data_IF_918525233346
#
_entry.id   IF_918525233346
#
_cell.length_a   1.000
_cell.length_b   1.000
_cell.length_c   1.000
_cell.angle_alpha   90.00
_cell.angle_beta   90.00
_cell.angle_gamma   90.00
#
_symmetry.space_group_name_H-M   'P 1'
#
loop_
_entity.id
_entity.type
_entity.pdbx_description
1 polymer ?
#
# COMPACT_ATOMS: atom_id res chain seq x y z
N UNK A 1 22.25 -53.30 -8.72
CA UNK A 1 23.42 -52.40 -9.75
C UNK A 1 23.24 -52.68 -10.79
N UNK A 2 23.31 -51.55 -11.19
CA UNK A 2 23.29 -51.73 -13.20
C UNK A 2 23.84 -50.11 -13.32
N UNK A 3 25.56 -49.56 -13.56
CA UNK A 3 25.74 -48.08 -13.76
C UNK A 3 25.74 -48.07 -15.62
N UNK A 4 25.12 -46.77 -15.87
CA UNK A 4 26.10 -46.14 -16.62
C UNK A 4 25.67 -44.94 -17.09
N UNK A 5 26.28 -43.47 -17.26
CA UNK A 5 26.19 -42.70 -18.09
C UNK A 5 25.67 -41.69 -18.44
N UNK A 6 25.70 -40.57 -17.64
CA UNK A 6 26.52 -39.51 -17.58
C UNK A 6 26.25 -38.64 -19.45
N UNK A 7 25.88 -37.71 -19.26
CA UNK A 7 26.13 -36.55 -20.34
C UNK A 7 26.15 -34.83 -19.58
N UNK A 8 27.22 -34.87 -19.79
CA UNK A 8 27.25 -33.01 -19.22
C UNK A 8 27.16 -32.32 -20.35
N UNK A 9 26.23 -31.70 -20.67
CA UNK A 9 26.71 -29.85 -21.50
C UNK A 9 26.37 -28.82 -20.55
N UNK A 10 27.56 -27.93 -20.57
CA UNK A 10 28.29 -27.05 -21.59
C UNK A 10 27.58 -25.76 -21.52
N UNK A 11 28.63 -25.38 -20.91
CA UNK A 11 28.39 -23.70 -21.14
C UNK A 11 28.65 -23.09 -22.42
N UNK A 12 28.25 -22.19 -22.65
CA UNK A 12 28.17 -21.07 -23.79
C UNK A 12 27.95 -19.56 -23.32
N UNK A 13 29.16 -18.78 -23.10
CA UNK A 13 28.93 -17.47 -23.48
C UNK A 13 28.78 -17.06 -24.63
N UNK A 14 27.63 -16.14 -24.58
CA UNK A 14 27.36 -14.82 -25.71
C UNK A 14 27.08 -13.77 -24.72
N UNK A 15 27.46 -12.74 -25.32
CA UNK A 15 27.10 -11.24 -24.37
C UNK A 15 26.29 -10.99 -25.79
N UNK A 16 25.68 -9.48 -25.00
CA UNK A 16 24.88 -8.63 -25.61
C UNK A 16 23.91 -8.47 -26.48
N UNK A 17 23.13 -7.52 -26.62
CA UNK A 17 23.12 -5.85 -26.02
C UNK A 17 22.00 -5.82 -24.55
N UNK A 18 22.41 -5.24 -24.08
CA UNK A 18 22.39 -3.48 -23.90
C UNK A 18 21.04 -2.80 -24.36
N UNK A 19 20.73 -2.80 -23.73
CA UNK A 19 19.36 -1.75 -23.58
C UNK A 19 19.35 -0.52 -22.76
N UNK A 20 20.14 0.14 -23.13
CA UNK A 20 20.52 1.62 -22.35
C UNK A 20 18.98 2.77 -22.42
N UNK A 21 18.14 2.77 -20.92
CA UNK A 21 16.97 4.10 -21.30
C UNK A 21 18.18 5.03 -21.56
N UNK A 22 18.09 6.23 -22.56
CA UNK A 22 18.58 7.43 -22.99
C UNK A 22 18.12 8.08 -21.78
N UNK A 23 18.76 8.28 -21.13
CA UNK A 23 18.46 9.84 -20.03
C UNK A 23 19.98 10.66 -19.88
N UNK A 24 20.45 10.87 -20.89
CA UNK A 24 21.71 12.09 -20.97
C UNK A 24 21.42 13.26 -21.83
N UNK A 25 21.32 14.19 -20.98
CA UNK A 25 21.49 15.31 -20.78
C UNK A 25 22.33 16.01 -19.67
N UNK A 26 23.69 16.67 -20.12
CA UNK A 26 24.48 17.42 -19.88
C UNK A 26 25.68 17.04 -18.56
N UNK A 27 26.75 17.17 -18.90
CA UNK A 27 27.50 17.70 -17.70
C UNK A 27 28.78 16.55 -17.14
N UNK A 28 30.18 16.40 -17.90
CA UNK A 28 30.85 15.86 -17.73
C UNK A 28 31.60 16.75 -16.00
N UNK A 29 31.59 16.36 -14.98
CA UNK A 29 32.88 16.14 -13.74
C UNK A 29 33.31 15.40 -12.81
N UNK A 30 34.19 14.86 -13.54
CA UNK A 30 35.18 13.60 -12.42
C UNK A 30 34.70 13.41 -11.21
N UNK A 31 34.83 12.22 -10.97
CA UNK A 31 34.94 11.29 -10.04
C UNK A 31 36.10 11.55 -8.98
N UNK A 32 35.83 11.49 -7.78
CA UNK A 32 37.07 11.72 -6.72
C UNK A 32 36.59 11.15 -5.25
N UNK A 33 37.72 10.02 -4.89
CA UNK A 33 37.06 9.17 -3.33
C UNK A 33 37.16 9.80 -2.47
N UNK A 34 36.16 8.83 -1.18
CA UNK A 34 36.36 8.95 -0.13
C UNK A 34 35.13 9.92 0.45
N UNK A 35 34.58 9.42 1.49
CA UNK A 35 34.72 10.08 3.14
C UNK A 35 33.45 10.57 3.61
N UNK A 36 32.64 10.14 4.39
CA UNK A 36 31.65 10.06 5.41
C UNK A 36 32.09 11.85 5.85
N UNK A 37 31.10 12.71 6.17
CA UNK A 37 31.17 13.63 7.49
C UNK A 37 29.66 14.27 7.54
N UNK A 38 28.98 14.16 8.06
CA UNK A 38 27.61 14.75 8.75
C UNK A 38 28.15 16.47 9.17
N UNK A 39 27.53 17.09 8.91
CA UNK A 39 27.78 18.85 9.71
C UNK A 39 26.73 18.85 10.74
N UNK A 40 27.10 18.46 11.87
CA UNK A 40 26.39 19.35 13.49
C UNK A 40 26.56 20.90 13.17
N UNK A 41 25.50 21.43 13.27
CA UNK A 41 25.17 22.97 13.60
C UNK A 41 25.50 23.56 15.01
N UNK A 42 25.78 24.37 15.25
CA UNK A 42 25.61 24.61 16.60
C UNK A 42 25.59 26.20 16.75
N UNK A 43 24.43 27.10 17.39
CA UNK A 43 23.86 28.24 17.45
C UNK A 43 25.35 29.01 17.93
N UNK A 44 25.42 30.48 17.61
CA UNK A 44 25.71 31.65 17.99
C UNK A 44 24.73 32.99 17.48
N UNK A 45 24.06 33.87 17.88
CA UNK A 45 24.31 34.09 19.46
C UNK A 45 24.53 35.83 19.26
N UNK A 46 23.87 36.91 19.25
CA UNK A 46 23.69 38.37 19.38
C UNK A 46 23.67 39.22 18.45
N UNK A 47 23.11 40.34 18.34
CA UNK A 47 21.99 41.64 19.58
C UNK A 47 21.80 42.51 18.82
N UNK A 48 20.53 42.64 19.56
CA UNK A 48 20.00 44.28 19.78
C UNK A 48 20.33 45.32 18.73
N UNK A 49 19.24 46.40 18.63
CA UNK A 49 18.22 46.90 19.53
C UNK A 49 17.01 47.81 18.15
N UNK A 50 15.75 47.81 18.58
CA UNK A 50 15.32 49.42 19.32
C UNK A 50 13.74 49.46 19.23
N UNK A 51 13.53 49.92 20.12
CA UNK A 51 11.75 50.60 20.77
C UNK A 51 11.02 50.80 19.04
N UNK A 52 9.42 50.65 19.93
CA UNK A 52 8.18 51.30 19.46
C UNK A 52 8.20 52.65 19.60
N UNK A 53 7.22 53.86 19.27
CA UNK A 53 6.15 54.06 19.57
C UNK A 53 4.49 53.38 19.48
N UNK A 54 3.44 53.53 20.61
CA UNK A 54 1.99 53.38 19.93
C UNK A 54 1.36 54.87 19.59
N UNK A 55 0.12 54.59 19.48
CA UNK A 55 -1.15 54.98 19.30
C UNK A 55 -1.50 56.71 19.44
N UNK A 56 -3.12 56.93 18.99
CA UNK A 56 -4.40 56.56 19.17
C UNK A 56 -5.12 57.19 18.24
N UNK A 57 -6.33 56.73 18.28
CA UNK A 57 -8.15 56.94 18.42
C UNK A 57 -8.69 57.04 16.61
N UNK A 58 -10.06 57.18 16.84
CA UNK A 58 -10.92 57.26 15.52
C UNK A 58 -12.26 56.18 16.21
N UNK A 59 -13.11 56.51 16.67
CA UNK A 59 -14.58 56.24 16.68
C UNK A 59 -15.65 56.66 16.11
N UNK A 60 -16.59 55.51 15.52
CA UNK A 60 -18.00 55.68 15.56
C UNK A 60 -18.74 54.61 15.20
N UNK A 61 -19.35 54.54 16.25
CA UNK A 61 -21.40 54.47 16.76
C UNK A 61 -22.10 53.75 15.18
N UNK A 62 -23.10 52.89 15.79
CA UNK A 62 -23.95 52.66 15.15
C UNK A 62 -24.93 51.29 15.26
N UNK A 63 -25.94 51.57 16.49
CA UNK A 63 -27.04 50.52 16.19
C UNK A 63 -27.15 48.82 16.01
N UNK A 64 -26.86 48.07 17.05
CA UNK A 64 -28.17 47.71 17.67
C UNK A 64 -28.87 46.81 17.81
N UNK A 65 -28.71 45.46 17.82
CA UNK A 65 -30.05 44.29 18.01
C UNK A 65 -29.49 43.73 18.92
N UNK A 66 -30.77 43.17 20.04
CA UNK A 66 -31.05 42.14 21.18
C UNK A 66 -30.28 41.22 21.00
N UNK A 67 -30.24 40.17 22.08
CA UNK A 67 -29.27 38.93 22.64
C UNK A 67 -30.84 37.91 22.14
N UNK A 68 -30.22 36.74 21.74
CA UNK A 68 -30.96 35.49 21.97
C UNK A 68 -29.65 34.56 22.29
N UNK A 69 -29.48 34.04 23.13
CA UNK A 69 -28.27 32.73 23.38
C UNK A 69 -28.94 31.64 22.91
N UNK A 70 -28.13 30.74 21.95
CA UNK A 70 -28.41 29.47 21.62
C UNK A 70 -27.12 28.63 21.96
N UNK A 71 -26.78 27.54 22.86
CA UNK A 71 -25.51 26.99 22.75
C UNK A 71 -25.36 26.25 22.06
N UNK A 72 -23.78 26.06 21.95
CA UNK A 72 -23.06 24.96 20.59
C UNK A 72 -24.03 23.84 20.05
N UNK A 73 -24.41 23.52 19.25
CA UNK A 73 -25.01 22.37 18.37
C UNK A 73 -23.44 21.60 18.52
N UNK A 74 -24.36 19.98 18.56
CA UNK A 74 -22.80 19.12 18.42
C UNK A 74 -22.54 19.12 16.86
N UNK A 75 -20.85 19.12 17.26
CA UNK A 75 -20.28 19.42 15.93
C UNK A 75 -19.61 18.64 15.09
N UNK A 76 -20.61 18.96 13.99
CA UNK A 76 -20.70 17.86 12.56
C UNK A 76 -19.32 17.73 12.49
N UNK A 77 -18.98 16.43 13.08
CA UNK A 77 -17.70 15.10 13.16
C UNK A 77 -17.96 15.37 10.98
N UNK A 78 -17.45 15.73 10.79
CA UNK A 78 -17.00 15.53 8.81
C UNK A 78 -16.31 14.48 8.97
N UNK A 79 -17.37 13.38 8.80
CA UNK A 79 -16.92 11.91 8.66
C UNK A 79 -16.70 12.14 6.85
N UNK A 80 -15.85 11.72 6.86
CA UNK A 80 -15.67 11.28 5.47
C UNK A 80 -16.01 9.75 5.00
N UNK A 81 -16.72 9.92 4.42
CA UNK A 81 -17.84 8.86 3.88
C UNK A 81 -16.97 8.19 2.71
N UNK A 82 -16.05 7.45 3.21
CA UNK A 82 -15.27 6.19 2.17
C UNK A 82 -16.96 5.31 1.42
N UNK A 83 -17.25 5.98 0.86
CA UNK A 83 -18.28 5.02 0.23
C UNK A 83 -17.84 4.32 -0.62
N UNK A 84 -17.89 3.04 0.14
CA UNK A 84 -17.43 1.45 -0.75
C UNK A 84 -16.25 1.67 -1.73
N UNK A 85 -15.19 1.77 -1.04
CA UNK A 85 -13.49 1.57 -1.92
C UNK A 85 -13.60 0.38 -1.39
N UNK A 86 -14.19 -0.87 -1.80
CA UNK A 86 -13.56 -2.41 -1.22
C UNK A 86 -12.22 -2.76 -1.08
N UNK A 87 -12.08 -3.79 0.21
CA UNK A 87 -10.84 -4.01 0.12
C UNK A 87 -9.86 -3.16 0.93
N UNK A 88 -10.87 -1.86 1.63
CA UNK A 88 -10.20 -1.04 1.93
C UNK A 88 -9.72 -1.32 3.66
N UNK A 89 -9.08 -1.99 4.13
CA UNK A 89 -8.82 -2.07 5.70
C UNK A 89 -8.71 -3.22 5.77
N UNK A 90 -7.23 -3.29 6.09
CA UNK A 90 -6.81 -5.08 6.76
C UNK A 90 -5.83 -4.80 8.14
N UNK A 91 -5.16 -5.81 8.42
CA UNK A 91 -4.11 -6.21 9.38
C UNK A 91 -2.99 -6.21 9.23
N UNK A 92 -2.01 -6.04 9.94
CA UNK A 92 -0.51 -5.93 9.88
C UNK A 92 -0.34 -5.68 10.99
N UNK A 93 0.01 -7.49 11.38
CA UNK A 93 0.11 -7.62 13.19
C UNK A 93 1.55 -8.81 13.16
N UNK A 94 1.48 -9.32 12.11
CA UNK A 94 3.02 -9.97 12.38
C UNK A 94 4.04 -9.62 12.14
N UNK A 95 5.13 -9.80 13.14
CA UNK A 95 6.51 -9.01 13.32
C UNK A 95 7.15 -9.48 11.94
N UNK A 96 8.37 -8.49 11.74
CA UNK A 96 8.89 -8.54 10.71
C UNK A 96 9.92 -10.00 10.22
N UNK A 97 10.22 -10.41 11.26
CA UNK A 97 11.12 -11.49 11.05
C UNK A 97 10.51 -13.27 11.03
N UNK A 98 9.17 -12.99 11.32
CA UNK A 98 8.30 -14.16 10.99
C UNK A 98 7.78 -13.81 9.59
N UNK A 99 7.36 -12.74 8.81
CA UNK A 99 7.19 -12.43 7.57
C UNK A 99 8.74 -12.81 6.76
N UNK A 100 9.40 -12.73 7.02
CA UNK A 100 10.70 -12.82 6.23
C UNK A 100 10.90 -14.40 6.46
N UNK A 101 10.49 -15.49 7.01
CA UNK A 101 10.47 -16.78 7.09
C UNK A 101 9.03 -17.29 6.26
N UNK A 102 8.15 -16.65 6.48
CA UNK A 102 6.77 -17.02 5.92
C UNK A 102 6.87 -16.40 4.49
N UNK A 103 7.63 -15.49 3.97
CA UNK A 103 7.22 -14.74 2.62
C UNK A 103 8.47 -15.52 1.54
N UNK A 104 9.35 -16.14 2.60
CA UNK A 104 10.72 -16.51 1.56
C UNK A 104 11.64 -15.19 1.56
N UNK A 105 12.16 -14.29 2.21
CA UNK A 105 12.54 -13.16 1.70
C UNK A 105 14.20 -12.85 1.55
N UNK A 106 15.09 -12.47 0.72
CA UNK A 106 15.92 -12.90 0.85
C UNK A 106 17.27 -11.63 1.19
N UNK A 107 15.99 -10.28 0.99
CA UNK A 107 16.80 -9.50 1.34
C UNK A 107 15.41 -8.02 2.00
N UNK A 108 15.72 -8.09 3.33
CA UNK A 108 14.92 -6.80 4.70
C UNK A 108 15.64 -5.55 4.08
N UNK A 109 14.74 -4.58 3.51
CA UNK A 109 15.08 -3.27 2.94
C UNK A 109 14.36 -2.14 4.21
N UNK A 110 13.53 -2.44 4.86
CA UNK A 110 13.49 -1.65 6.07
C UNK A 110 13.48 -2.31 7.22
N UNK A 111 13.21 -1.00 8.14
CA UNK A 111 12.62 -1.45 9.78
C UNK A 111 11.36 -1.79 9.76
N UNK A 112 11.14 -2.42 10.99
CA UNK A 112 9.46 -3.03 11.42
C UNK A 112 8.66 -1.63 11.51
N UNK A 113 7.78 -2.00 11.14
CA UNK A 113 6.28 -1.11 10.64
C UNK A 113 5.63 -2.07 12.74
N UNK A 114 4.91 -0.98 13.17
CA UNK A 114 3.96 -0.81 14.55
C UNK A 114 2.99 -1.97 13.72
N UNK A 115 2.32 -2.98 14.79
CA UNK A 115 1.37 -3.72 14.56
C UNK A 115 0.07 -2.50 14.14
N UNK A 116 -0.74 -2.79 13.40
CA UNK A 116 -1.83 -2.54 12.86
C UNK A 116 -3.23 -3.24 12.86
N UNK A 117 -3.79 -3.11 13.62
CA UNK A 117 -5.80 -3.59 13.81
C UNK A 117 -6.04 -3.31 12.65
N UNK A 118 -6.30 -1.96 12.14
CA UNK A 118 -6.45 -1.35 11.53
C UNK A 118 -5.82 -0.15 9.62
N UNK A 119 -5.58 -1.00 9.08
CA UNK A 119 -4.54 -0.43 8.30
C UNK A 119 -5.58 0.01 7.15
N UNK A 120 -5.15 1.57 7.01
CA UNK A 120 -5.82 2.18 5.87
C UNK A 120 -5.27 2.72 4.94
N UNK A 121 -5.73 3.00 3.61
CA UNK A 121 -5.39 3.92 2.53
C UNK A 121 -4.52 4.77 3.03
N UNK A 122 -3.64 5.58 2.29
CA UNK A 122 -2.76 5.93 2.42
C UNK A 122 -1.07 5.61 3.53
N UNK A 123 -1.17 4.63 4.70
CA UNK A 123 -0.31 4.36 5.31
C UNK A 123 1.04 3.40 4.46
N UNK A 124 1.64 2.99 5.34
CA UNK A 124 2.86 2.43 4.37
C UNK A 124 2.49 1.07 5.08
N UNK A 125 2.94 0.38 4.09
CA UNK A 125 2.53 -1.27 4.73
C UNK A 125 3.75 -2.27 3.80
N UNK A 126 3.53 -3.30 4.14
CA UNK A 126 4.97 -4.77 4.16
C UNK A 126 4.36 -4.88 3.06
N UNK A 127 5.16 -4.91 1.93
CA UNK A 127 5.31 -5.68 0.29
C UNK A 127 6.54 -6.22 0.40
N UNK A 128 6.63 -7.56 -0.54
CA UNK A 128 7.84 -7.99 -1.18
C UNK A 128 7.86 -7.62 -2.44
N UNK A 129 8.66 -7.47 -3.21
CA UNK A 129 9.11 -7.44 -4.78
C UNK A 129 9.92 -8.18 -5.17
N UNK A 130 10.25 -8.79 -6.18
CA UNK A 130 11.21 -9.71 -6.84
C UNK A 130 11.74 -8.57 -7.97
N UNK A 131 13.56 -8.85 -7.68
CA UNK A 131 14.33 -8.30 -8.48
C UNK A 131 15.41 -9.10 -8.19
N UNK A 132 16.25 -9.49 -9.36
CA UNK A 132 17.33 -10.02 -9.92
C UNK A 132 17.41 -10.87 -9.15
N UNK A 133 16.25 -11.93 -9.23
CA UNK A 133 16.63 -13.25 -8.89
C UNK A 133 16.10 -13.53 -7.56
N UNK A 134 15.90 -11.76 -6.23
CA UNK A 134 16.00 -11.78 -4.76
C UNK A 134 14.32 -11.47 -4.87
N UNK A 135 14.11 -12.12 -3.48
CA UNK A 135 12.72 -11.55 -2.61
C UNK A 135 12.99 -10.49 -1.79
N UNK A 136 12.88 -8.96 -2.31
CA UNK A 136 12.89 -8.40 -1.14
C UNK A 136 12.00 -7.74 -0.13
N UNK A 137 12.05 -7.95 0.94
CA UNK A 137 11.10 -7.09 1.71
C UNK A 137 10.87 -5.67 2.05
N UNK A 138 9.85 -4.77 1.98
CA UNK A 138 10.28 -3.06 1.91
C UNK A 138 8.96 -2.77 2.36
N UNK A 139 8.73 -1.36 2.26
CA UNK A 139 7.32 -0.97 2.76
C UNK A 139 7.23 -0.03 1.64
N UNK A 140 5.17 -0.06 1.06
CA UNK A 140 5.00 0.54 0.11
C UNK A 140 4.01 1.38 0.69
N UNK A 141 3.41 2.39 0.04
CA UNK A 141 2.42 3.33 0.10
C UNK A 141 1.07 2.86 -0.22
N UNK A 142 0.09 2.17 0.59
CA UNK A 142 -1.31 1.67 -0.10
C UNK A 142 -1.73 3.10 -0.75
N UNK A 143 -1.75 2.87 -1.59
CA UNK A 143 -3.15 3.81 -2.61
C UNK A 143 -1.73 4.17 -3.84
N UNK A 144 -2.15 3.72 -5.28
CA UNK A 144 -1.34 3.58 -6.08
C UNK A 144 -1.02 5.11 -6.91
N UNK A 145 0.27 5.50 -6.93
CA UNK A 145 0.33 7.10 -7.90
C UNK A 145 1.24 6.39 -8.70
N UNK A 146 0.99 6.75 -10.36
CA UNK A 146 1.34 6.47 -11.51
C UNK A 146 2.47 6.83 -11.19
N UNK A 147 4.09 6.66 -12.31
CA UNK A 147 5.04 7.21 -11.95
C UNK A 147 4.84 8.52 -12.71
N UNK A 148 3.90 8.95 -13.56
CA UNK A 148 3.58 10.22 -14.99
C UNK A 148 2.80 11.23 -14.09
N UNK A 149 2.21 11.12 -12.76
CA UNK A 149 1.92 11.83 -11.53
C UNK A 149 2.13 12.97 -11.76
N UNK A 150 1.89 14.30 -11.88
CA UNK A 150 2.24 16.01 -12.05
C UNK A 150 2.95 16.16 -10.30
N UNK A 151 1.86 15.55 -9.42
CA UNK A 151 1.71 15.98 -7.96
C UNK A 151 1.39 14.49 -7.40
N UNK A 152 2.05 14.55 -6.15
CA UNK A 152 1.41 13.52 -4.77
C UNK A 152 -0.13 13.97 -4.41
N UNK A 153 -0.18 15.02 -4.30
CA UNK A 153 -1.39 15.93 -3.72
C UNK A 153 -2.61 16.00 -4.42
N UNK A 154 -2.84 15.82 -5.94
CA UNK A 154 -3.67 16.14 -6.75
C UNK A 154 -3.80 14.28 -7.76
N UNK A 155 -5.13 14.08 -8.42
CA UNK A 155 -5.63 13.06 -9.07
C UNK A 155 -6.00 11.60 -8.18
N UNK A 156 -6.34 10.69 -8.83
CA UNK A 156 -7.20 9.32 -8.90
C UNK A 156 -5.83 9.04 -7.90
N UNK A 157 -5.90 8.42 -6.69
CA UNK A 157 -4.73 7.08 -6.36
C UNK A 157 -5.78 6.16 -5.74
N UNK A 158 -5.84 5.00 -6.68
CA UNK A 158 -6.33 3.84 -6.34
C UNK A 158 -5.75 2.89 -5.43
N UNK A 159 -6.79 2.71 -4.61
CA UNK A 159 -5.96 1.28 -3.54
C UNK A 159 -6.00 -0.44 -4.08
N UNK A 160 -7.11 -0.29 -5.20
CA UNK A 160 -6.92 -1.23 -5.78
C UNK A 160 -7.42 -1.33 -7.37
N UNK A 161 -6.37 -2.21 -7.93
CA UNK A 161 -6.71 -2.59 -9.06
C UNK A 161 -7.80 -3.69 -9.77
N UNK A 162 -8.67 -3.56 -10.96
CA UNK A 162 -8.95 -4.67 -10.89
C UNK A 162 -8.50 -5.63 -11.74
N UNK A 163 -8.70 -7.38 -11.72
CA UNK A 163 -7.72 -7.90 -12.40
C UNK A 163 -7.99 -8.13 -13.75
N UNK A 164 -10.01 -7.93 -14.13
CA UNK A 164 -10.55 -8.22 -15.80
C UNK A 164 -9.89 -6.74 -16.20
N UNK A 165 -9.32 -5.72 -16.26
CA UNK A 165 -8.54 -4.57 -16.92
C UNK A 165 -6.67 -4.64 -16.70
N UNK A 166 -6.63 -5.40 -15.50
CA UNK A 166 -5.10 -5.12 -15.15
C UNK A 166 -3.94 -4.99 -16.14
N UNK A 167 -4.10 -5.60 -17.23
CA UNK A 167 -3.47 -6.25 -18.45
C UNK A 167 -3.78 -4.82 -19.24
N UNK A 168 -4.79 -4.34 -19.71
CA UNK A 168 -5.06 -3.54 -20.77
C UNK A 168 -5.42 -1.81 -20.04
N UNK A 169 -5.63 -1.93 -18.79
CA UNK A 169 -5.87 -0.69 -18.30
C UNK A 169 -4.03 0.45 -18.50
N UNK A 170 -4.80 1.69 -18.65
CA UNK A 170 -3.72 2.70 -19.38
C UNK A 170 -3.03 3.28 -18.07
N UNK A 171 -3.51 2.90 -16.56
CA UNK A 171 -2.95 3.13 -15.37
C UNK A 171 -2.19 1.74 -14.61
N UNK A 172 -2.36 0.47 -15.13
CA UNK A 172 -1.70 -0.49 -14.37
C UNK A 172 -1.09 -1.40 -15.50
N UNK A 173 -1.33 -1.65 -16.72
CA UNK A 173 -0.59 -2.08 -17.65
C UNK A 173 0.72 -2.50 -17.53
N UNK A 174 0.97 -0.90 -17.26
CA UNK A 174 3.01 -1.24 -17.00
C UNK A 174 2.89 -1.74 -15.71
N UNK A 175 2.34 -1.49 -14.78
CA UNK A 175 3.13 -2.46 -13.09
C UNK A 175 2.51 -3.68 -13.11
N UNK A 176 1.61 -3.85 -13.90
CA UNK A 176 0.98 -5.37 -13.96
C UNK A 176 2.35 -6.30 -14.70
N UNK A 177 2.74 -5.80 -16.41
CA UNK A 177 3.76 -6.64 -16.75
C UNK A 177 5.19 -6.58 -16.05
N UNK A 178 5.86 -5.28 -15.19
CA UNK A 178 6.88 -5.20 -14.76
C UNK A 178 7.31 -5.34 -13.17
N UNK A 179 5.94 -4.44 -12.54
CA UNK A 179 6.25 -4.34 -10.88
C UNK A 179 5.41 -5.00 -10.25
N UNK A 180 4.98 -6.32 -9.99
CA UNK A 180 4.31 -7.01 -9.22
C UNK A 180 4.77 -7.00 -7.58
N UNK A 181 4.07 -6.87 -6.86
CA UNK A 181 4.20 -7.63 -5.49
C UNK A 181 3.39 -8.17 -4.72
N UNK A 182 4.10 -9.14 -3.49
CA UNK A 182 2.93 -9.70 -2.58
C UNK A 182 2.77 -8.65 -1.50
N UNK A 183 1.62 -8.77 -0.86
CA UNK A 183 1.61 -7.81 0.26
C UNK A 183 0.73 -8.88 1.20
N UNK A 184 1.47 -8.93 2.64
CA UNK A 184 0.82 -10.07 3.18
C UNK A 184 0.28 -9.22 4.33
N UNK A 185 -0.94 -9.87 4.97
CA UNK A 185 -1.90 -9.35 6.00
C UNK A 185 -2.71 -10.27 7.24
N UNK A 186 -2.73 -10.21 7.87
CA UNK A 186 -2.95 -10.78 9.32
C UNK A 186 -4.77 -10.95 9.02
N UNK A 187 -5.01 -10.38 8.19
CA UNK A 187 -6.53 -10.14 7.85
C UNK A 187 -7.23 -9.29 7.42
N UNK A 188 -8.38 -9.22 6.84
CA UNK A 188 -8.83 -8.00 6.37
C UNK A 188 -10.53 -7.92 6.58
N UNK A 189 -10.80 -6.59 6.80
CA UNK A 189 -11.99 -6.37 6.74
C UNK A 189 -13.23 -6.20 5.97
N UNK A 190 -14.22 -6.28 5.94
CA UNK A 190 -15.45 -6.45 4.68
C UNK A 190 -17.00 -5.89 5.46
N UNK A 191 -17.81 -5.20 4.41
CA UNK A 191 -18.71 -4.32 5.03
C UNK A 191 -20.21 -5.17 4.37
N UNK A 192 -20.51 -6.29 5.04
CA UNK A 192 -21.94 -6.67 4.07
C UNK A 192 -23.02 -5.53 4.04
N UNK A 193 -23.91 -5.54 3.23
CA UNK A 193 -25.03 -4.79 2.95
C UNK A 193 -26.18 -4.97 3.76
N UNK A 194 -26.68 -4.18 4.17
CA UNK A 194 -28.14 -4.69 4.81
C UNK A 194 -28.98 -4.48 3.90
N UNK A 195 -29.74 -5.19 3.50
CA UNK A 195 -30.85 -5.53 2.26
C UNK A 195 -31.96 -4.85 2.36
N UNK A 196 -32.16 -4.29 3.73
CA UNK A 196 -33.15 -2.79 4.62
C UNK A 196 -32.94 -1.81 3.76
N UNK A 197 -31.47 -1.70 3.73
CA UNK A 197 -30.58 -0.39 3.79
C UNK A 197 -30.22 0.53 5.03
N UNK A 198 -30.05 -0.66 6.07
CA UNK A 198 -29.46 -0.55 7.10
C UNK A 198 -28.09 -0.39 7.04
N UNK A 199 -27.49 0.11 8.64
CA UNK A 199 -26.00 0.01 8.71
C UNK A 199 -25.19 -0.79 8.18
N UNK A 200 -23.99 -0.98 8.34
CA UNK A 200 -23.19 -1.99 7.18
C UNK A 200 -22.72 -2.88 8.28
N UNK A 201 -23.06 -4.18 8.48
CA UNK A 201 -22.11 -5.36 9.25
C UNK A 201 -20.98 -5.15 8.65
N UNK A 202 -20.04 -4.79 9.99
CA UNK A 202 -18.53 -5.34 9.60
C UNK A 202 -18.14 -6.66 9.94
N UNK A 203 -16.91 -7.75 8.91
CA UNK A 203 -16.87 -8.70 9.33
C UNK A 203 -15.28 -8.53 9.14
N UNK A 204 -14.69 -9.54 10.03
CA UNK A 204 -13.33 -9.53 10.29
C UNK A 204 -12.99 -11.09 9.33
N UNK A 205 -12.31 -11.17 8.08
CA UNK A 205 -12.20 -12.16 7.44
C UNK A 205 -10.74 -12.64 7.30
N UNK A 206 -9.86 -13.88 7.78
CA UNK A 206 -8.67 -14.43 8.13
C UNK A 206 -8.68 -15.55 7.80
N UNK A 207 -7.19 -16.58 7.60
CA UNK A 207 -7.45 -17.78 7.50
C UNK A 207 -7.90 -18.36 8.92
N UNK A 208 -8.58 -19.17 9.06
CA UNK A 208 -9.35 -20.05 10.35
C UNK A 208 -7.62 -20.73 11.15
N UNK A 209 -6.51 -20.78 10.41
CA UNK A 209 -5.72 -21.25 11.27
C UNK A 209 -4.48 -20.29 11.88
N UNK A 210 -5.04 -19.33 11.38
CA UNK A 210 -4.15 -17.80 11.85
C UNK A 210 -2.94 -17.24 10.92
N UNK A 211 -2.76 -17.92 9.84
CA UNK A 211 -1.67 -17.84 9.24
C UNK A 211 -1.87 -16.37 8.42
N UNK A 212 -0.54 -15.66 8.02
CA UNK A 212 -0.99 -14.64 7.13
C UNK A 212 -1.22 -14.97 5.81
N UNK A 213 -2.13 -14.25 5.27
CA UNK A 213 -3.23 -13.84 4.08
C UNK A 213 -1.66 -13.18 3.19
N UNK A 214 -1.73 -13.49 1.89
CA UNK A 214 -1.11 -12.83 0.60
C UNK A 214 -1.94 -12.46 -0.25
N UNK A 215 -1.62 -11.02 -0.42
CA UNK A 215 -2.41 -10.55 -1.31
C UNK A 215 -1.61 -9.91 -2.88
N UNK A 216 -2.28 -10.49 -3.77
CA UNK A 216 -1.48 -10.11 -5.60
C UNK A 216 -1.15 -8.96 -5.63
N UNK A 217 -0.31 -7.96 -5.38
CA UNK A 217 0.01 -6.49 -5.34
C UNK A 217 0.26 -5.81 -6.98
N UNK A 218 0.00 -5.06 -7.17
CA UNK A 218 1.44 -4.42 -8.09
C UNK A 218 1.72 -2.74 -8.00
N UNK A 219 3.09 -2.13 -8.15
CA UNK A 219 3.37 -1.19 -7.26
C UNK A 219 3.91 -0.44 -8.64
N UNK A 220 4.46 0.68 -7.96
CA UNK A 220 4.92 1.82 -8.90
C UNK A 220 6.03 2.68 -8.12
N UNK A 221 7.03 3.54 -8.69
CA UNK A 221 7.94 4.58 -8.71
C UNK A 221 7.70 5.67 -8.89
N UNK A 222 7.50 6.56 -7.89
CA UNK A 222 7.04 8.06 -8.46
C UNK A 222 8.45 8.94 -8.36
N UNK A 223 8.84 9.90 -8.59
CA UNK A 223 9.80 10.70 -8.40
C UNK A 223 9.02 11.92 -8.64
N UNK A 224 9.39 13.42 -7.89
CA UNK A 224 8.79 14.40 -7.73
C UNK A 224 9.22 15.03 -8.91
N UNK A 225 8.51 15.60 -10.46
CA UNK A 225 8.97 16.57 -10.79
C UNK A 225 9.66 17.76 -10.57
N UNK A 226 8.77 18.26 -9.41
CA UNK A 226 9.42 19.45 -8.60
C UNK A 226 10.26 19.62 -7.79
N UNK A 227 11.05 18.24 -7.67
CA UNK A 227 11.85 17.78 -6.39
C UNK A 227 12.74 16.77 -6.50
N UNK A 228 13.63 16.98 -7.56
CA UNK A 228 14.79 16.33 -8.23
C UNK A 228 15.54 15.35 -7.16
N UNK A 229 16.24 16.09 -5.99
CA UNK A 229 16.41 15.51 -4.56
C UNK A 229 15.34 14.64 -3.68
N UNK A 230 14.10 14.91 -4.05
CA UNK A 230 13.57 14.10 -3.27
C UNK A 230 13.70 12.79 -3.23
N UNK A 231 13.40 11.73 -2.13
CA UNK A 231 13.61 10.37 -2.49
C UNK A 231 12.29 9.55 -3.38
N UNK A 232 12.23 8.74 -4.07
CA UNK A 232 11.33 8.37 -4.51
C UNK A 232 10.27 7.70 -3.62
N UNK A 233 8.68 7.81 -4.18
CA UNK A 233 7.34 7.46 -3.12
C UNK A 233 7.23 6.00 -3.88
N UNK A 234 7.50 5.07 -3.13
CA UNK A 234 6.84 3.46 -3.49
C UNK A 234 5.59 3.43 -2.90
N UNK A 235 4.54 2.88 -4.52
CA UNK A 235 3.06 2.93 -3.84
C UNK A 235 2.71 1.64 -4.36
N UNK A 236 1.33 1.16 -4.05
CA UNK A 236 0.41 -0.09 -4.22
C UNK A 236 -0.61 -0.06 -4.54
N UNK A 237 -1.28 -0.61 -5.17
CA UNK A 237 -2.32 -0.79 -5.21
C UNK A 237 -2.81 -2.79 -5.44
N UNK A 238 -3.57 -2.92 -4.13
CA UNK A 238 -4.14 -4.49 -4.04
C UNK A 238 -4.49 -4.93 -5.50
N UNK A 239 -4.72 -6.17 -6.11
CA UNK A 239 -5.62 -6.53 -6.98
C UNK A 239 -6.90 -7.30 -6.78
N UNK A 240 -7.92 -7.11 -7.20
CA UNK A 240 -9.18 -7.37 -6.57
C UNK A 240 -9.71 -8.31 -7.62
N UNK A 241 -10.26 -9.50 -7.34
CA UNK A 241 -11.21 -10.16 -8.21
C UNK A 241 -12.92 -10.13 -8.06
N UNK A 242 -13.56 -10.85 -8.93
CA UNK A 242 -14.62 -11.13 -8.14
C UNK A 242 -14.84 -12.21 -6.96
N UNK A 243 -15.91 -11.71 -6.20
CA UNK A 243 -15.93 -12.60 -5.02
C UNK A 243 -16.00 -13.88 -4.91
N UNK A 244 -15.71 -14.90 -4.06
CA UNK A 244 -15.95 -16.81 -4.16
C UNK A 244 -15.92 -16.78 -2.49
N UNK A 245 -16.55 -17.98 -2.14
CA UNK A 245 -16.97 -18.52 -0.82
C UNK A 245 -17.35 -17.53 0.33
N UNK A 246 -16.98 -17.65 1.38
CA UNK A 246 -17.73 -16.51 1.89
C UNK A 246 -17.48 -14.81 2.23
N UNK A 247 -16.76 -14.47 1.16
CA UNK A 247 -16.79 -13.22 0.72
C UNK A 247 -17.74 -13.01 0.27
N UNK A 248 -18.34 -13.85 -0.58
CA UNK A 248 -19.52 -13.46 -1.96
C UNK A 248 -20.89 -13.08 -1.37
N UNK A 249 -21.39 -13.89 -0.19
CA UNK A 249 -22.53 -13.38 1.03
C UNK A 249 -21.95 -11.74 1.19
N UNK A 250 -21.06 -11.37 1.18
CA UNK A 250 -20.66 -10.32 1.78
C UNK A 250 -20.81 -8.98 0.83
N UNK A 251 -20.10 -9.26 0.09
CA UNK A 251 -19.74 -8.26 -1.06
C UNK A 251 -19.24 -9.17 -2.59
N UNK A 252 -19.57 -8.83 -3.47
CA UNK A 252 -19.04 -9.12 -4.98
C UNK A 252 -17.81 -8.84 -5.33
N UNK A 253 -16.67 -8.49 -4.46
CA UNK A 253 -15.65 -8.25 -4.59
C UNK A 253 -14.63 -8.95 -3.63
N UNK A 254 -13.43 -9.35 -3.88
CA UNK A 254 -12.51 -10.08 -2.71
C UNK A 254 -11.10 -9.47 -3.60
N UNK A 255 -9.80 -9.30 -2.40
CA UNK A 255 -8.73 -9.29 -3.00
C UNK A 255 -8.14 -10.54 -3.81
N UNK A 256 -7.16 -10.70 -4.38
CA UNK A 256 -7.17 -11.85 -4.90
C UNK A 256 -5.68 -12.18 -3.94
N UNK A 257 -6.40 -13.48 -3.27
CA UNK A 257 -5.30 -14.44 -2.38
C UNK A 257 -4.08 -15.42 -3.38
N UNK A 258 -3.10 -15.34 -2.96
CA UNK A 258 -1.92 -15.86 -3.65
C UNK A 258 -1.75 -17.43 -2.36
N UNK A 259 -2.20 -18.31 -2.84
CA UNK A 259 -1.68 -19.35 -2.40
C UNK A 259 0.06 -19.35 -2.54
N UNK A 260 0.88 -19.89 -1.48
CA UNK A 260 2.79 -20.05 -1.41
C UNK A 260 2.78 -20.27 -3.28
N UNK A 261 2.32 -21.42 -3.64
CA UNK A 261 2.79 -22.01 -5.13
C UNK A 261 2.53 -21.18 -6.24
N UNK A 262 2.06 -19.76 -5.82
CA UNK A 262 2.27 -18.54 -6.90
C UNK A 262 2.54 -17.23 -6.84
N UNK A 263 3.40 -17.58 -5.59
CA UNK A 263 4.23 -16.02 -5.09
C UNK A 263 5.42 -16.17 -5.83
N UNK A 264 6.15 -16.91 -6.46
CA UNK A 264 7.17 -16.77 -7.22
C UNK A 264 7.22 -16.57 -8.74
N UNK A 265 5.86 -17.27 -9.12
CA UNK A 265 5.06 -16.89 -10.68
C UNK A 265 4.65 -15.56 -10.21
N UNK A 266 3.64 -14.90 -9.69
CA UNK A 266 3.33 -13.77 -9.59
C UNK A 266 4.23 -12.56 -9.40
N UNK A 267 5.08 -12.77 -8.49
CA UNK A 267 6.29 -11.50 -7.95
C UNK A 267 7.38 -11.77 -9.23
N UNK A 268 7.88 -13.15 -10.09
CA UNK A 268 9.06 -12.91 -10.49
C UNK A 268 9.14 -12.95 -11.87
N UNK A 269 7.46 -13.40 -12.62
CA UNK A 269 7.63 -13.48 -14.22
C UNK A 269 7.87 -12.57 -14.94
N UNK A 270 8.21 -12.71 -16.19
CA UNK A 270 8.74 -11.89 -17.09
C UNK A 270 7.62 -11.02 -17.68
N UNK A 271 7.35 -10.09 -18.25
CA UNK A 271 6.64 -9.07 -19.04
C UNK A 271 5.96 -9.62 -19.75
N UNK A 272 6.58 -11.08 -20.41
CA UNK A 272 6.03 -11.89 -21.74
C UNK A 272 5.01 -12.89 -21.35
N UNK A 273 4.74 -12.88 -19.75
CA UNK A 273 5.09 -14.48 -19.19
C UNK A 273 3.75 -14.06 -18.24
N UNK A 274 3.89 -12.84 -17.54
CA UNK A 274 2.61 -11.57 -17.25
C UNK A 274 1.29 -12.02 -17.16
N UNK A 275 0.75 -12.00 -18.50
CA UNK A 275 -0.43 -12.39 -19.18
C UNK A 275 -1.20 -14.07 -18.49
N UNK A 276 -0.09 -14.71 -18.56
CA UNK A 276 -0.40 -16.15 -18.22
C UNK A 276 -0.95 -16.35 -16.40
N UNK A 277 -0.74 -15.42 -15.41
CA UNK A 277 -0.76 -15.16 -14.23
C UNK A 277 -2.31 -15.32 -14.17
N UNK A 278 -3.08 -14.17 -15.45
CA UNK A 278 -4.31 -14.26 -15.08
C UNK A 278 -5.17 -15.48 -15.45
N UNK A 279 -4.69 -16.08 -16.36
CA UNK A 279 -5.29 -17.62 -15.93
C UNK A 279 -5.24 -18.56 -14.64
N UNK A 280 -3.87 -18.50 -13.96
CA UNK A 280 -3.67 -19.01 -13.17
C UNK A 280 -4.44 -18.55 -11.76
N UNK A 281 -4.89 -17.17 -11.82
CA UNK A 281 -5.49 -16.33 -10.65
C UNK A 281 -6.76 -16.78 -11.43
N UNK A 282 -7.13 -17.34 -11.93
CA UNK A 282 -8.90 -17.68 -12.23
C UNK A 282 -9.07 -18.97 -12.08
N UNK A 283 -7.89 -20.03 -12.59
CA UNK A 283 -8.22 -20.94 -12.00
C UNK A 283 -8.27 -21.44 -10.46
N UNK A 284 -7.71 -20.44 -9.25
CA UNK A 284 -7.92 -20.17 -7.70
C UNK A 284 -9.11 -20.81 -7.83
N UNK A 285 -9.61 -21.83 -6.57
CA UNK A 285 -10.79 -21.99 -6.13
C UNK A 285 -11.19 -20.46 -5.00
N UNK A 286 -12.13 -20.74 -4.50
CA UNK A 286 -12.89 -20.06 -3.19
C UNK A 286 -11.71 -20.24 -2.27
N UNK A 287 -11.00 -19.17 -1.63
CA UNK A 287 -10.17 -19.04 -0.51
C UNK A 287 -11.02 -19.71 0.74
N UNK A 288 -10.27 -19.99 1.53
CA UNK A 288 -10.29 -21.04 2.58
C UNK A 288 -10.08 -19.59 3.86
N UNK A 289 -11.06 -18.93 4.26
CA UNK A 289 -11.60 -17.88 5.20
C UNK A 289 -12.75 -18.16 6.01
N UNK A 290 -12.05 -17.73 7.99
CA UNK A 290 -13.01 -17.72 8.37
C UNK A 290 -13.41 -15.97 8.28
N UNK A 291 -14.95 -16.22 8.30
CA UNK A 291 -15.33 -14.35 8.01
C UNK A 291 -16.37 -14.82 9.48
N UNK A 292 -15.78 -13.46 10.45
CA UNK A 292 -16.19 -13.49 11.81
C UNK A 292 -17.31 -11.58 12.10
N UNK A 293 -17.80 -11.59 12.07
CA UNK A 293 -19.02 -10.63 12.19
C UNK A 293 -18.49 -9.79 13.81
N UNK A 294 -18.11 -8.47 13.84
CA UNK A 294 -17.77 -7.52 14.49
C UNK A 294 -18.29 -6.50 14.56
N UNK A 295 -17.74 -5.28 15.42
CA UNK A 295 -18.05 -4.05 16.55
C UNK A 295 -18.47 -3.61 15.13
N UNK A 296 -18.83 -1.93 15.63
CA UNK A 296 -18.61 -0.92 14.06
C UNK A 296 -17.16 -0.12 14.60
N UNK A 297 -17.05 -0.49 15.37
CA UNK A 297 -15.83 0.20 16.39
C UNK A 297 -14.52 0.16 15.11
N UNK A 298 -14.27 -0.85 14.20
CA UNK A 298 -13.26 -0.71 13.07
C UNK A 298 -13.74 0.26 12.14
N UNK A 299 -14.82 1.02 12.37
CA UNK A 299 -15.25 2.11 10.70
C UNK A 299 -14.59 3.24 11.17
N UNK A 300 -14.08 3.90 12.57
CA UNK A 300 -13.17 5.14 12.48
C UNK A 300 -11.99 4.48 12.85
N UNK A 301 -10.98 5.34 11.48
CA UNK A 301 -9.35 4.71 11.11
C UNK A 301 -8.54 5.04 12.65
N UNK A 302 -8.98 5.88 13.48
CA UNK A 302 -8.41 6.16 14.58
C UNK A 302 -8.08 5.25 15.50
N UNK A 303 -8.96 4.15 15.44
CA UNK A 303 -9.28 2.50 16.48
C UNK A 303 -8.35 1.86 15.91
N UNK A 304 -7.60 1.32 16.84
CA UNK A 304 -5.70 0.29 16.09
C UNK A 304 -5.60 -0.78 16.87
N UNK A 305 -6.52 -1.22 18.43
CA UNK A 305 -6.35 -2.04 19.15
C UNK A 305 -7.29 -3.50 18.64
N UNK A 306 -6.73 -4.06 19.84
CA UNK A 306 -7.49 -6.23 19.62
C UNK A 306 -8.85 -5.88 20.05
N UNK A 307 -9.01 -5.09 19.98
CA UNK A 307 -10.74 -5.19 20.88
C UNK A 307 -11.43 -4.47 19.10
N UNK A 308 -10.99 -4.22 17.97
CA UNK A 308 -11.30 -4.42 16.78
C UNK A 308 -11.72 -5.76 16.24
N UNK A 309 -10.92 -7.02 16.80
CA UNK A 309 -11.10 -8.51 16.22
C UNK A 309 -12.73 -8.93 17.36
N UNK A 310 -13.17 -8.25 18.20
CA UNK A 310 -14.16 -8.37 19.39
C UNK A 310 -15.41 -8.97 18.46
N UNK A 311 -15.86 -10.43 18.48
CA UNK A 311 -16.75 -10.56 17.49
C UNK A 311 -18.15 -10.13 18.50
N UNK A 312 -19.03 -9.68 17.76
CA UNK A 312 -20.55 -9.55 18.06
C UNK A 312 -21.38 -10.33 18.58
N UNK A 313 -22.00 -10.81 19.10
CA UNK A 313 -23.25 -11.76 19.47
C UNK A 313 -24.05 -11.87 18.54
N UNK A 314 -24.81 -12.92 18.35
CA UNK A 314 -25.81 -12.84 17.25
C UNK A 314 -26.96 -12.72 17.87
#
# INVERSE_FOLDING_TARGET
MLRHRGRRFGRGLLAGPEDLDDDTKGGLTRIDRHGCFLPSWSRRGGGTTARSPRRPFGRANGTGWQRSSHGPGPGRASGNQYRGVMCGRFLSLTDLDDLVDHLRVDEVATDPLPPRYNVAPSMEIYATIDRDGSRRLGRLRWGFLPSWAKSRRGGRQPINARIETLATSRMFARSFAHRRCLVPSDGFYEWQEDPEGGPKQPYHLADPDGEPLVFAGIWTSWRDPEDEAADPVFSTAIVTTEARGAIADLHHRMPVLLPPTLWDDWAGATPEDAPHLLEAVAALGAPRLRATPIGTTVNDVRNDGPELLTPVSD
#
